data_IF_305223451291
#
_entry.id   IF_305223451291
#
_cell.length_a   1.000
_cell.length_b   1.000
_cell.length_c   1.000
_cell.angle_alpha   90.00
_cell.angle_beta   90.00
_cell.angle_gamma   90.00
#
_symmetry.space_group_name_H-M   'P 1'
#
loop_
_entity.id
_entity.type
_entity.pdbx_description
1 polymer ?
#
# COMPACT_ATOMS: atom_id res chain seq x y z
N UNK A 1 25.50 -5.66 -13.91
CA UNK A 1 25.10 -4.49 -14.32
C UNK A 1 23.73 -3.87 -14.58
N UNK A 2 22.86 -5.23 -15.12
CA UNK A 2 21.47 -4.43 -15.30
C UNK A 2 20.39 -4.02 -14.30
N UNK A 3 20.84 -4.03 -12.96
CA UNK A 3 19.91 -4.08 -12.07
C UNK A 3 20.16 -2.10 -11.54
N UNK A 4 21.08 -1.91 -11.98
CA UNK A 4 21.56 0.15 -11.60
C UNK A 4 20.77 0.60 -12.83
N UNK A 5 20.59 0.22 -14.27
CA UNK A 5 19.84 0.86 -15.01
C UNK A 5 18.95 0.73 -15.34
N UNK A 6 18.06 -0.43 -14.88
CA UNK A 6 16.71 -0.39 -14.46
C UNK A 6 16.44 0.28 -13.01
N UNK A 7 16.94 0.75 -11.89
CA UNK A 7 16.77 1.26 -10.70
C UNK A 7 17.03 2.96 -11.60
N UNK A 8 17.79 3.52 -12.01
CA UNK A 8 17.21 4.55 -13.12
C UNK A 8 16.60 4.93 -13.39
N UNK A 9 15.95 4.18 -14.54
CA UNK A 9 14.70 3.87 -15.18
C UNK A 9 13.31 4.18 -14.15
N UNK A 10 13.68 3.14 -13.24
CA UNK A 10 12.27 3.15 -11.95
C UNK A 10 11.91 4.71 -11.61
N UNK A 11 13.12 5.52 -11.03
CA UNK A 11 13.17 6.31 -10.17
C UNK A 11 12.95 7.65 -11.63
N UNK A 12 13.52 7.44 -12.79
CA UNK A 12 12.91 8.35 -13.62
C UNK A 12 11.46 8.47 -14.12
N UNK A 13 11.10 7.52 -13.74
CA UNK A 13 9.30 6.91 -14.36
C UNK A 13 8.69 7.28 -13.28
N UNK A 14 9.41 7.14 -11.54
CA UNK A 14 8.46 8.24 -10.86
C UNK A 14 8.21 9.70 -10.65
N UNK A 15 9.54 10.05 -10.85
CA UNK A 15 9.71 11.35 -11.14
C UNK A 15 8.85 12.19 -12.53
N UNK A 16 8.93 11.47 -13.44
CA UNK A 16 8.09 11.83 -14.83
C UNK A 16 6.64 11.58 -14.21
N UNK A 17 6.55 10.41 -13.14
CA UNK A 17 4.38 10.45 -13.17
C UNK A 17 4.04 11.46 -12.09
N UNK A 18 5.33 11.64 -10.67
CA UNK A 18 5.14 12.79 -10.20
C UNK A 18 4.52 14.65 -10.58
N UNK A 19 5.63 14.98 -11.97
CA UNK A 19 5.85 16.20 -13.02
C UNK A 19 4.31 15.98 -13.81
N UNK A 20 4.13 14.89 -14.58
CA UNK A 20 2.14 15.01 -15.05
C UNK A 20 1.27 14.85 -14.15
N UNK A 21 1.52 14.59 -12.74
CA UNK A 21 0.18 14.55 -11.54
C UNK A 21 0.55 16.04 -11.24
N UNK A 22 1.57 16.95 -11.08
CA UNK A 22 1.67 18.30 -11.30
C UNK A 22 0.89 19.12 -12.14
N UNK A 23 0.68 18.34 -13.75
CA UNK A 23 0.19 19.13 -14.49
C UNK A 23 -1.55 18.81 -14.68
N UNK A 24 -1.88 17.96 -13.54
CA UNK A 24 -3.31 17.38 -13.53
C UNK A 24 -3.69 16.61 -13.95
N UNK A 25 -2.36 16.13 -15.00
CA UNK A 25 -2.84 14.79 -15.96
C UNK A 25 -2.76 13.41 -15.56
N UNK A 26 -3.62 13.07 -14.93
CA UNK A 26 -3.66 11.96 -13.75
C UNK A 26 -4.03 10.85 -14.66
N UNK A 27 -4.60 10.56 -16.01
CA UNK A 27 -4.44 9.72 -17.06
C UNK A 27 -3.24 8.99 -17.06
N UNK A 28 -2.01 10.37 -17.57
CA UNK A 28 -0.90 10.00 -18.25
C UNK A 28 0.12 9.26 -17.16
N UNK A 29 -0.41 10.15 -15.75
CA UNK A 29 0.42 9.84 -14.41
C UNK A 29 0.04 8.25 -14.09
N UNK A 30 -1.21 7.81 -14.02
CA UNK A 30 -1.64 6.21 -13.65
C UNK A 30 -1.03 5.31 -15.07
N UNK A 31 -0.79 6.12 -16.27
CA UNK A 31 -0.39 5.14 -17.33
C UNK A 31 1.48 4.62 -17.12
N UNK A 32 1.93 5.68 -16.57
CA UNK A 32 3.15 5.85 -16.16
C UNK A 32 3.56 5.16 -14.86
N UNK A 33 2.88 5.21 -13.87
CA UNK A 33 2.92 4.18 -13.01
C UNK A 33 2.88 2.05 -12.99
N UNK A 34 2.00 2.19 -13.86
CA UNK A 34 1.47 1.04 -14.27
C UNK A 34 2.60 0.56 -15.08
N UNK A 35 3.13 1.45 -15.83
CA UNK A 35 4.69 0.75 -16.80
C UNK A 35 5.53 0.63 -15.80
N UNK A 36 5.84 1.38 -14.93
CA UNK A 36 6.89 1.28 -14.10
C UNK A 36 6.61 0.02 -13.29
N UNK A 37 5.73 -0.53 -12.77
CA UNK A 37 5.31 -1.80 -12.44
C UNK A 37 5.64 -2.80 -13.16
N UNK A 38 5.10 -2.59 -14.87
CA UNK A 38 5.35 -3.77 -15.89
C UNK A 38 6.58 -4.16 -16.11
N UNK A 39 7.88 -3.00 -15.46
CA UNK A 39 9.09 -3.70 -15.48
C UNK A 39 9.66 -3.73 -14.19
N UNK A 40 8.94 -3.51 -13.00
CA UNK A 40 9.79 -4.07 -11.83
C UNK A 40 8.39 -4.15 -11.05
N UNK A 41 7.56 -4.98 -11.50
CA UNK A 41 7.04 -4.92 -10.30
C UNK A 41 7.14 -5.39 -8.56
N UNK A 42 8.40 -5.67 -8.20
CA UNK A 42 8.84 -6.41 -6.93
C UNK A 42 9.15 -5.03 -5.80
N UNK A 43 9.33 -4.20 -6.80
CA UNK A 43 9.90 -2.66 -6.35
C UNK A 43 8.39 -2.05 -5.78
N UNK A 44 8.56 -2.23 -4.33
CA UNK A 44 7.55 -1.61 -3.41
C UNK A 44 7.31 -0.23 -3.28
N UNK A 45 8.57 0.22 -3.64
CA UNK A 45 8.49 1.97 -3.71
C UNK A 45 7.35 1.88 -5.05
N UNK A 46 7.21 2.03 -6.12
CA UNK A 46 6.42 1.93 -6.93
C UNK A 46 4.80 2.02 -7.07
N UNK A 47 4.74 0.76 -5.77
CA UNK A 47 3.48 0.61 -5.57
C UNK A 47 2.89 2.00 -4.44
N UNK A 48 3.79 1.74 -3.33
CA UNK A 48 3.86 3.37 -2.44
C UNK A 48 3.30 4.39 -2.80
N UNK A 49 4.42 4.88 -3.88
CA UNK A 49 4.27 6.37 -4.40
C UNK A 49 3.31 6.28 -5.31
N UNK A 50 2.51 5.30 -6.49
CA UNK A 50 1.27 5.36 -7.02
C UNK A 50 0.03 5.24 -5.84
N UNK A 51 0.06 4.66 -4.75
CA UNK A 51 -1.33 4.55 -3.75
C UNK A 51 -1.21 5.97 -3.28
N UNK A 52 0.25 6.88 -2.96
CA UNK A 52 0.30 8.14 -2.29
C UNK A 52 -0.12 8.97 -3.34
N UNK A 53 0.11 9.10 -4.92
CA UNK A 53 -0.84 9.60 -5.90
C UNK A 53 -2.22 10.07 -5.80
N UNK A 54 -2.77 8.69 -5.85
CA UNK A 54 -4.44 8.72 -6.20
C UNK A 54 -4.60 9.04 -4.13
N UNK A 55 -4.14 8.95 -2.90
CA UNK A 55 -4.61 9.72 -2.29
C UNK A 55 -4.55 11.23 -2.14
N UNK A 56 -3.32 11.63 -2.33
CA UNK A 56 -3.19 12.84 -2.76
C UNK A 56 -4.33 13.46 -3.74
N UNK A 57 -4.69 12.89 -4.69
CA UNK A 57 -5.85 13.69 -5.37
C UNK A 57 -7.42 12.95 -5.10
N UNK A 58 -7.30 12.63 -3.92
CA UNK A 58 -8.69 12.36 -3.16
C UNK A 58 -9.54 10.99 -3.74
N UNK A 59 -8.95 10.30 -5.09
CA UNK A 59 -9.28 8.76 -6.02
C UNK A 59 -8.90 7.63 -4.66
N UNK A 60 -9.42 7.85 -3.78
CA UNK A 60 -9.92 6.94 -2.66
C UNK A 60 -9.85 5.39 -3.40
N UNK A 61 -11.14 5.21 -4.37
CA UNK A 61 -11.17 3.70 -4.96
C UNK A 61 -10.17 3.15 -5.73
N UNK A 62 -9.23 3.91 -6.48
CA UNK A 62 -8.36 3.44 -7.36
C UNK A 62 -7.20 3.56 -5.98
N UNK A 63 -6.65 4.10 -4.87
CA UNK A 63 -5.56 3.92 -4.01
C UNK A 63 -5.79 2.14 -3.34
N UNK A 64 -7.29 2.25 -2.82
CA UNK A 64 -7.94 0.66 -2.31
C UNK A 64 -7.28 -0.61 -3.54
N UNK A 65 -7.56 -0.28 -5.01
CA UNK A 65 -7.28 -1.29 -5.90
C UNK A 65 -5.98 -1.06 -6.02
N UNK A 66 -4.82 -0.28 -6.24
CA UNK A 66 -3.81 -0.23 -6.33
C UNK A 66 -2.85 -1.14 -4.98
N UNK A 67 -3.22 -0.58 -3.82
CA UNK A 67 -3.17 -1.20 -2.55
C UNK A 67 -3.37 -2.82 -2.28
N UNK A 68 -4.85 -3.32 -2.66
CA UNK A 68 -5.26 -4.64 -2.92
C UNK A 68 -3.95 -5.47 -3.45
N UNK A 69 -3.57 -4.96 -5.21
CA UNK A 69 -2.95 -5.61 -5.91
C UNK A 69 -1.58 -5.38 -5.15
N UNK A 70 -1.26 -4.79 -4.55
CA UNK A 70 0.48 -4.44 -4.15
C UNK A 70 0.48 -5.84 -2.92
N UNK A 71 -0.77 -5.63 -2.19
CA UNK A 71 -0.25 -6.69 -1.08
C UNK A 71 -1.02 -7.89 -1.53
N UNK A 72 -1.38 -8.40 -2.82
CA UNK A 72 -1.59 -9.94 -3.35
C UNK A 72 -0.29 -10.02 -4.23
N UNK A 73 0.43 -9.02 -4.70
CA UNK A 73 1.68 -9.47 -5.29
C UNK A 73 2.89 -9.71 -4.33
N UNK A 74 2.49 -8.92 -3.40
CA UNK A 74 3.61 -8.77 -2.50
C UNK A 74 3.43 -8.68 -1.20
N UNK A 75 2.76 -10.19 -0.82
CA UNK A 75 2.15 -10.76 0.50
C UNK A 75 3.31 -10.44 1.69
N UNK A 76 4.38 -10.79 1.14
CA UNK A 76 5.50 -10.50 2.62
C UNK A 76 5.92 -9.43 2.85
N UNK A 77 5.65 -8.14 1.95
CA UNK A 77 5.96 -6.81 2.14
C UNK A 77 5.22 -6.43 3.34
N UNK A 78 5.74 -6.38 5.04
CA UNK A 78 5.01 -5.71 5.76
C UNK A 78 5.05 -3.91 5.69
N UNK A 79 5.61 -3.42 5.37
CA UNK A 79 5.36 -1.90 4.83
C UNK A 79 4.58 -1.92 4.03
N UNK A 80 3.60 -2.61 3.40
CA UNK A 80 2.60 -2.37 2.23
C UNK A 80 1.66 -2.36 3.15
N UNK A 81 1.29 -3.65 3.96
CA UNK A 81 0.42 -4.01 5.26
C UNK A 81 0.05 -2.86 5.87
N UNK A 82 0.86 -2.22 6.56
CA UNK A 82 0.82 -1.02 7.53
C UNK A 82 0.26 0.08 7.04
N UNK A 83 1.24 0.64 5.46
CA UNK A 83 0.48 1.48 4.56
C UNK A 83 -1.25 1.54 4.44
N UNK A 84 -1.54 0.83 4.15
CA UNK A 84 -2.86 0.20 3.64
C UNK A 84 -4.07 0.05 4.89
N UNK A 85 -3.16 -0.26 6.15
CA UNK A 85 -4.26 -0.45 7.23
C UNK A 85 -4.45 0.83 7.45
N UNK A 86 -3.23 1.93 7.73
CA UNK A 86 -3.19 3.43 7.86
C UNK A 86 -3.95 4.24 7.16
N UNK A 87 -4.20 3.86 5.60
CA UNK A 87 -5.23 4.48 4.91
C UNK A 87 -6.71 3.92 4.88
N UNK A 88 -6.92 2.69 5.77
CA UNK A 88 -8.60 2.55 6.00
C UNK A 88 -8.46 3.21 7.58
N UNK A 89 -7.58 3.14 8.59
CA UNK A 89 -8.04 3.86 9.20
C UNK A 89 -7.81 5.84 9.79
N UNK A 90 -7.54 6.13 8.25
CA UNK A 90 -7.55 7.73 8.31
C UNK A 90 -8.87 8.53 7.58
N UNK A 91 -9.36 6.64 6.66
CA UNK A 91 -10.83 7.15 5.80
C UNK A 91 -11.70 6.67 7.16
N UNK A 92 -11.45 6.23 8.92
CA UNK A 92 -12.34 5.85 9.25
C UNK A 92 -13.11 4.74 9.34
N UNK A 93 -12.81 3.53 7.91
CA UNK A 93 -13.24 2.55 7.99
C UNK A 93 -12.33 1.64 8.88
N UNK A 94 -13.00 1.55 9.45
CA UNK A 94 -12.52 0.09 11.02
C UNK A 94 -12.80 -0.98 10.54
N UNK A 95 -13.78 -1.47 10.24
CA UNK A 95 -14.20 -2.69 9.28
C UNK A 95 -13.54 -3.22 7.64
N UNK A 96 -13.33 -2.28 7.26
CA UNK A 96 -12.18 -2.60 6.27
C UNK A 96 -10.41 -2.45 6.66
N UNK A 97 -10.34 -1.65 7.65
CA UNK A 97 -8.84 -2.54 8.38
C UNK A 97 -8.81 -3.03 8.96
N UNK A 98 -9.81 -4.12 9.36
CA UNK A 98 -9.95 -5.38 9.88
C UNK A 98 -9.91 -6.62 8.84
N UNK A 99 -10.49 -6.36 7.59
CA UNK A 99 -10.31 -7.41 6.85
C UNK A 99 -9.29 -7.44 6.28
N UNK A 100 -8.08 -6.24 6.43
CA UNK A 100 -6.55 -5.86 5.76
C UNK A 100 -5.79 -7.22 7.00
N UNK A 101 -6.25 -6.67 8.15
CA UNK A 101 -4.84 -7.10 9.00
C UNK A 101 -5.53 -8.99 9.25
N UNK A 102 -6.60 -9.53 8.80
CA UNK A 102 -6.96 -10.30 8.98
C UNK A 102 -6.66 -11.56 7.64
N UNK A 103 -6.36 -10.70 6.69
CA UNK A 103 -6.35 -10.93 5.24
C UNK A 103 -3.70 -11.45 5.60
N UNK A 104 -3.85 -10.00 6.32
CA UNK A 104 -2.27 -9.82 6.28
C UNK A 104 -2.26 -10.91 7.41
N UNK A 105 -2.78 -11.30 8.51
CA UNK A 105 -2.44 -12.57 9.48
C UNK A 105 -2.41 -14.26 9.18
N UNK A 106 -3.03 -14.46 7.73
CA UNK A 106 -3.43 -15.68 7.15
C UNK A 106 -2.17 -15.41 6.44
N UNK A 107 -1.09 -14.47 6.15
CA UNK A 107 0.31 -14.86 5.50
C UNK A 107 1.51 -15.19 6.28
N UNK A 108 0.84 -15.53 7.89
CA UNK A 108 1.48 -15.38 8.81
C UNK A 108 2.93 -14.67 9.17
N UNK A 109 2.55 -13.46 8.98
CA UNK A 109 3.27 -12.16 9.12
C UNK A 109 4.38 -12.09 10.35
N UNK A 110 5.28 -11.53 10.32
CA UNK A 110 6.17 -11.21 12.13
C UNK A 110 5.72 -10.56 13.36
N UNK A 111 5.98 -11.56 14.28
CA UNK A 111 5.65 -10.81 15.46
C UNK A 111 5.25 -9.58 15.60
N UNK A 112 5.59 -8.74 15.37
CA UNK A 112 5.64 -6.90 14.93
C UNK A 112 4.29 -6.28 14.44
N UNK A 113 4.11 -7.52 13.31
CA UNK A 113 2.45 -7.44 12.38
C UNK A 113 1.31 -7.89 13.24
N UNK A 114 1.10 -8.75 14.40
CA UNK A 114 0.35 -8.88 15.41
C UNK A 114 0.62 -8.02 16.44
N UNK A 115 1.31 -7.30 16.76
CA UNK A 115 1.38 -5.98 18.11
C UNK A 115 0.79 -5.12 17.58
N UNK A 116 0.65 -4.86 15.73
CA UNK A 116 0.23 -4.09 15.43
C UNK A 116 -1.29 -4.18 15.25
N UNK A 117 -1.85 -5.05 15.19
CA UNK A 117 -2.99 -5.59 14.79
C UNK A 117 -3.77 -5.20 16.56
N UNK A 118 -3.25 -5.91 17.43
CA UNK A 118 -3.44 -5.57 19.05
C UNK A 118 -3.75 -4.59 19.14
N UNK A 119 -2.66 -3.81 19.28
CA UNK A 119 -2.77 -2.44 19.10
C UNK A 119 -3.82 -1.20 18.23
N UNK A 120 -4.35 -1.76 17.52
CA UNK A 120 -5.28 -1.54 16.68
C UNK A 120 -6.21 -1.93 17.36
N UNK A 121 -6.98 -3.01 17.16
CA UNK A 121 -8.09 -3.14 18.17
C UNK A 121 -8.41 -2.87 19.70
N UNK A 122 -7.17 -2.60 20.34
CA UNK A 122 -7.20 -1.65 21.29
C UNK A 122 -7.86 -0.77 21.09
N UNK A 123 -6.99 0.42 20.20
CA UNK A 123 -7.77 1.54 19.68
C UNK A 123 -9.27 1.55 19.59
N UNK A 124 -9.34 0.77 18.61
CA UNK A 124 -11.08 0.57 18.09
C UNK A 124 -12.28 0.18 19.75
N UNK A 125 -11.24 0.03 20.85
CA UNK A 125 -12.21 -0.27 22.31
C UNK A 125 -12.57 -1.81 22.06
N UNK A 126 -12.06 -3.09 21.26
CA UNK A 126 -12.77 -4.17 21.16
C UNK A 126 -11.73 -5.03 22.16
N UNK A 127 -11.87 -4.83 23.22
CA UNK A 127 -10.78 -5.58 24.18
C UNK A 127 -11.37 -7.06 24.26
N UNK A 128 -12.08 -7.20 23.70
CA UNK A 128 -13.11 -8.88 23.36
C UNK A 128 -11.91 -10.01 23.19
N UNK A 129 -11.96 -9.13 21.73
CA UNK A 129 -10.97 -9.48 20.01
C UNK A 129 -9.43 -9.54 20.66
N UNK A 130 -8.98 -8.05 21.25
CA UNK A 130 -7.61 -8.42 21.57
C UNK A 130 -7.00 -9.23 22.01
N UNK A 131 -7.61 -10.14 22.87
CA UNK A 131 -7.73 -11.00 23.90
C UNK A 131 -7.77 -12.62 23.21
N UNK A 132 -8.82 -12.22 21.92
CA UNK A 132 -8.57 -14.05 21.31
C UNK A 132 -7.34 -13.81 20.25
N UNK A 133 -6.91 -12.65 20.08
CA UNK A 133 -5.33 -12.82 19.28
C UNK A 133 -4.12 -12.83 19.53
N UNK A 134 -4.24 -13.02 21.56
CA UNK A 134 -3.05 -13.20 22.50
C UNK A 134 -3.25 -14.74 22.21
#
# INVERSE_FOLDING_TARGET
EKLRNTLHNVSNYLNYAAWEASQLEFRRARSIFERAIDIDYRDYQVWLKYAEFEMKNKFINHARNVWNRAVTLLPRVSQLWYKYVHMEEMLGQIDNARIVFERWMKWEPEEQAWYSYINFEERVGEIGRARDIY
#
